data_IF_532946232278
#
_entry.id   IF_532946232278
#
_cell.length_a   1.000
_cell.length_b   1.000
_cell.length_c   1.000
_cell.angle_alpha   90.00
_cell.angle_beta   90.00
_cell.angle_gamma   90.00
#
_symmetry.space_group_name_H-M   'P 1'
#
loop_
_entity.id
_entity.type
_entity.pdbx_description
1 polymer ?
#
# COMPACT_ATOMS: atom_id res chain seq x y z
N UNK A 1 1.22 -61.79 -6.37
CA UNK A 1 0.03 -61.49 -5.48
C UNK A 1 0.30 -60.41 -5.11
N UNK A 2 -0.75 -59.46 -5.06
CA UNK A 2 -1.68 -59.03 -5.27
C UNK A 2 -2.00 -57.67 -5.60
N UNK A 3 -2.54 -57.16 -6.79
CA UNK A 3 -3.48 -56.60 -7.17
C UNK A 3 -3.92 -55.50 -6.36
N UNK A 4 -4.22 -54.62 -6.81
CA UNK A 4 -5.52 -53.67 -5.97
C UNK A 4 -5.79 -52.31 -6.40
N UNK A 5 -6.04 -52.09 -7.48
CA UNK A 5 -6.94 -50.79 -8.22
C UNK A 5 -8.28 -50.49 -7.88
N UNK A 6 -7.97 -49.21 -7.42
CA UNK A 6 -9.38 -48.28 -7.78
C UNK A 6 -9.27 -46.93 -8.09
N UNK A 7 -10.01 -47.19 -9.08
CA UNK A 7 -10.53 -45.38 -9.42
C UNK A 7 -11.49 -44.82 -9.26
N UNK A 8 -11.92 -43.55 -9.09
CA UNK A 8 -13.16 -42.93 -8.58
C UNK A 8 -13.49 -41.51 -9.31
N UNK A 9 -14.13 -41.60 -10.09
CA UNK A 9 -14.47 -40.59 -10.92
C UNK A 9 -14.99 -39.16 -9.92
N UNK A 10 -15.09 -37.97 -10.34
CA UNK A 10 -16.23 -37.14 -9.98
C UNK A 10 -17.26 -37.38 -11.02
N UNK A 11 -18.81 -37.58 -10.27
CA UNK A 11 -19.63 -37.74 -11.49
C UNK A 11 -20.28 -36.14 -11.42
N UNK A 12 -20.38 -35.43 -12.40
CA UNK A 12 -21.33 -34.22 -12.94
C UNK A 12 -22.60 -34.69 -13.03
N UNK A 13 -23.78 -34.18 -12.33
CA UNK A 13 -25.11 -34.05 -12.32
C UNK A 13 -25.79 -32.60 -12.83
N UNK A 14 -25.52 -31.81 -14.12
CA UNK A 14 -26.98 -31.74 -14.50
C UNK A 14 -27.91 -30.47 -14.42
N UNK A 15 -27.93 -29.68 -15.82
CA UNK A 15 -28.98 -28.90 -16.23
C UNK A 15 -30.38 -29.11 -15.43
N UNK A 16 -30.73 -27.81 -15.09
CA UNK A 16 -32.20 -27.89 -14.48
C UNK A 16 -33.02 -27.17 -15.97
N UNK A 17 -34.00 -26.92 -16.39
CA UNK A 17 -34.39 -25.92 -17.02
C UNK A 17 -35.58 -25.79 -16.43
N UNK A 18 -36.08 -23.95 -16.77
CA UNK A 18 -36.75 -23.00 -16.16
C UNK A 18 -37.89 -23.21 -16.95
N UNK A 19 -39.09 -23.21 -16.80
CA UNK A 19 -40.58 -23.70 -17.24
C UNK A 19 -41.20 -22.01 -17.42
N UNK A 20 -41.90 -21.49 -18.43
CA UNK A 20 -42.36 -21.03 -19.25
C UNK A 20 -43.78 -20.45 -18.43
N UNK A 21 -44.36 -19.18 -17.99
CA UNK A 21 -45.54 -19.06 -17.77
C UNK A 21 -46.12 -18.07 -17.03
N UNK A 22 -46.54 -16.86 -16.98
CA UNK A 22 -47.80 -16.21 -16.98
C UNK A 22 -48.14 -15.45 -16.14
N UNK A 23 -48.55 -14.17 -16.41
CA UNK A 23 -49.94 -13.08 -16.28
C UNK A 23 -50.07 -12.51 -15.03
N UNK A 24 -49.89 -11.17 -14.90
CA UNK A 24 -51.00 -10.44 -14.16
C UNK A 24 -50.96 -9.09 -15.12
N UNK A 25 -52.05 -8.63 -15.39
CA UNK A 25 -52.47 -7.46 -16.28
C UNK A 25 -53.27 -6.98 -15.57
N UNK A 26 -53.39 -6.10 -14.72
CA UNK A 26 -54.22 -4.72 -14.21
C UNK A 26 -54.15 -3.62 -14.52
N UNK A 27 -55.42 -3.47 -15.45
CA UNK A 27 -56.26 -2.40 -15.75
C UNK A 27 -55.75 -0.98 -15.23
N UNK A 28 -55.45 -0.04 -15.98
CA UNK A 28 -55.94 1.81 -16.04
C UNK A 28 -56.13 2.00 -16.83
N UNK A 29 -57.31 2.58 -17.36
CA UNK A 29 -57.36 3.22 -18.37
C UNK A 29 -56.99 4.75 -18.11
N UNK A 30 -56.17 6.08 -19.09
CA UNK A 30 -57.06 7.29 -19.68
C UNK A 30 -55.95 7.82 -20.45
N UNK A 31 -55.82 8.01 -21.81
CA UNK A 31 -55.11 9.16 -22.71
C UNK A 31 -56.15 10.39 -22.28
N UNK A 32 -55.73 11.10 -22.72
CA UNK A 32 -55.74 11.91 -23.57
C UNK A 32 -54.20 12.77 -24.67
N UNK A 33 -54.45 12.54 -25.78
CA UNK A 33 -53.93 13.64 -27.08
C UNK A 33 -52.93 14.78 -26.75
N UNK A 34 -51.60 14.55 -27.03
CA UNK A 34 -51.34 15.29 -28.40
C UNK A 34 -49.43 15.46 -28.34
N UNK A 35 -48.46 15.31 -29.28
CA UNK A 35 -47.07 16.08 -29.13
C UNK A 35 -46.93 17.36 -30.11
N UNK A 36 -46.43 17.94 -28.96
CA UNK A 36 -44.97 18.38 -30.26
C UNK A 36 -43.96 18.99 -29.66
N UNK A 37 -42.86 18.10 -30.51
CA UNK A 37 -41.84 18.66 -30.77
C UNK A 37 -40.77 19.71 -29.25
N UNK A 38 -39.91 19.31 -28.85
CA UNK A 38 -38.78 20.42 -28.08
C UNK A 38 -37.56 19.41 -28.51
N UNK A 39 -36.90 19.69 -29.32
CA UNK A 39 -35.51 19.09 -29.77
C UNK A 39 -34.42 20.73 -28.64
N UNK A 40 -34.64 18.95 -27.62
CA UNK A 40 -33.00 20.07 -27.00
C UNK A 40 -32.19 18.45 -26.68
N UNK A 41 -31.17 18.37 -27.38
CA UNK A 41 -29.83 17.54 -27.30
C UNK A 41 -29.12 18.60 -26.57
N UNK A 42 -29.01 18.19 -25.34
CA UNK A 42 -28.08 18.29 -24.08
C UNK A 42 -27.55 16.88 -23.31
N UNK A 43 -26.38 16.57 -24.39
CA UNK A 43 -26.32 14.98 -23.48
C UNK A 43 -26.46 14.16 -22.92
N UNK A 44 -27.36 13.28 -22.70
CA UNK A 44 -28.01 12.36 -22.51
C UNK A 44 -26.35 11.34 -22.75
N UNK A 45 -25.43 11.57 -22.30
CA UNK A 45 -24.60 10.49 -21.90
C UNK A 45 -25.39 8.84 -21.70
N UNK A 46 -25.12 8.14 -23.15
CA UNK A 46 -26.18 7.10 -22.64
C UNK A 46 -25.48 6.03 -21.21
N UNK A 47 -26.20 6.01 -20.38
CA UNK A 47 -26.21 5.37 -19.41
C UNK A 47 -26.08 3.90 -19.65
N UNK A 48 -25.29 3.27 -20.29
CA UNK A 48 -25.32 1.94 -20.10
C UNK A 48 -25.16 1.30 -18.72
N UNK A 49 -26.44 0.89 -18.07
CA UNK A 49 -26.71 0.07 -17.00
C UNK A 49 -26.06 -1.50 -17.46
N UNK A 50 -25.18 -2.17 -16.72
CA UNK A 50 -24.57 -3.19 -16.30
C UNK A 50 -25.53 -4.08 -15.97
N UNK A 51 -25.47 -5.19 -16.30
CA UNK A 51 -26.06 -6.36 -15.94
C UNK A 51 -26.18 -6.87 -14.61
N UNK A 52 -25.20 -6.00 -14.06
CA UNK A 52 -24.41 -6.48 -12.29
C UNK A 52 -24.20 -5.43 -11.62
N UNK A 53 -25.06 -4.16 -12.21
CA UNK A 53 -24.50 -2.85 -11.45
C UNK A 53 -25.74 -2.91 -9.33
N UNK A 54 -26.77 -3.60 -9.98
CA UNK A 54 -27.39 -4.06 -8.35
C UNK A 54 -26.31 -4.84 -7.55
N UNK A 55 -25.39 -5.46 -8.07
CA UNK A 55 -24.95 -6.68 -6.95
C UNK A 55 -23.52 -5.20 -6.51
N UNK A 56 -22.42 -4.33 -7.22
CA UNK A 56 -21.76 -3.05 -6.77
C UNK A 56 -22.09 -2.15 -6.01
N UNK A 57 -23.33 -2.13 -5.92
CA UNK A 57 -24.07 -0.37 -5.33
C UNK A 57 -22.90 0.07 -3.99
N UNK A 58 -22.48 -1.04 -3.44
CA UNK A 58 -21.30 -0.79 -2.13
C UNK A 58 -19.63 -0.25 -2.81
N UNK A 59 -19.26 -1.07 -3.85
CA UNK A 59 -18.00 -0.24 -4.33
C UNK A 59 -18.22 0.80 -5.12
N UNK A 60 -19.26 1.25 -5.36
CA UNK A 60 -19.48 2.61 -6.46
C UNK A 60 -19.91 3.86 -6.07
N UNK A 61 -19.48 3.93 -4.72
CA UNK A 61 -20.00 5.46 -3.98
C UNK A 61 -18.16 5.97 -4.15
N UNK A 62 -18.71 6.95 -5.41
CA UNK A 62 -17.19 7.70 -5.90
C UNK A 62 -17.18 8.50 -4.62
N UNK A 63 -17.52 8.75 -3.37
CA UNK A 63 -18.00 9.72 -2.09
C UNK A 63 -16.88 9.16 -1.09
N UNK A 64 -16.51 7.57 -1.34
CA UNK A 64 -16.15 7.11 -0.15
C UNK A 64 -14.00 8.00 -0.86
N UNK A 65 -13.66 8.92 -0.53
CA UNK A 65 -12.25 9.05 -0.17
C UNK A 65 -11.00 8.09 0.01
N UNK A 66 -11.08 7.07 -0.93
CA UNK A 66 -10.36 6.30 -0.91
C UNK A 66 -9.10 6.20 -1.49
N UNK A 67 -9.29 7.55 -2.28
CA UNK A 67 -7.46 8.34 -1.58
C UNK A 67 -7.14 8.52 -0.81
N UNK A 68 -6.63 7.73 0.37
CA UNK A 68 -5.95 7.83 1.95
C UNK A 68 -5.34 9.23 1.72
N UNK A 69 -5.43 10.12 1.76
CA UNK A 69 -4.63 11.44 1.60
C UNK A 69 -2.76 10.97 2.50
N UNK A 70 -3.68 10.05 3.58
CA UNK A 70 -2.31 10.10 4.44
C UNK A 70 -1.10 9.13 3.87
N UNK A 71 -1.40 9.07 2.58
CA UNK A 71 0.06 8.12 2.11
C UNK A 71 0.79 9.21 1.23
N UNK A 72 0.14 10.38 1.03
CA UNK A 72 1.14 11.15 0.34
C UNK A 72 2.52 11.13 0.79
N UNK A 73 2.80 11.32 1.72
CA UNK A 73 3.93 11.37 2.55
C UNK A 73 4.42 11.02 3.72
N UNK A 74 5.34 10.37 3.90
CA UNK A 74 6.28 9.52 4.84
C UNK A 74 5.98 10.29 6.20
N UNK A 75 6.32 11.74 6.35
CA UNK A 75 5.97 12.85 7.18
C UNK A 75 4.44 12.51 7.69
N UNK A 76 3.54 12.59 7.23
CA UNK A 76 2.21 12.41 7.94
C UNK A 76 1.81 11.38 8.05
N UNK A 77 2.56 10.02 7.50
CA UNK A 77 2.48 8.41 7.69
C UNK A 77 2.91 8.20 9.41
N UNK A 78 4.19 9.09 9.39
CA UNK A 78 4.91 8.57 10.60
C UNK A 78 3.87 9.63 11.85
N UNK A 79 3.46 10.22 11.69
CA UNK A 79 2.01 10.86 13.02
C UNK A 79 1.10 10.02 12.99
N UNK A 80 0.74 8.90 12.39
CA UNK A 80 -0.22 7.88 12.46
C UNK A 80 0.37 6.01 12.52
N UNK A 81 0.40 5.87 13.76
CA UNK A 81 1.04 4.42 14.13
C UNK A 81 0.12 3.28 13.02
N UNK A 82 -0.90 3.34 13.42
CA UNK A 82 -1.81 2.54 12.70
C UNK A 82 -1.60 2.03 11.17
N UNK A 83 -1.63 3.49 10.45
CA UNK A 83 -1.54 3.78 9.34
C UNK A 83 0.24 3.21 8.86
N UNK A 84 1.16 3.83 9.36
CA UNK A 84 2.70 2.83 9.31
C UNK A 84 3.05 1.69 9.58
N UNK A 85 2.10 1.45 10.49
CA UNK A 85 2.17 -0.15 10.47
C UNK A 85 1.65 -1.26 9.20
N UNK A 86 0.66 -1.00 8.51
CA UNK A 86 -0.06 -1.19 7.29
C UNK A 86 1.24 -1.08 6.08
N UNK A 87 1.78 -0.22 6.27
CA UNK A 87 2.69 0.28 5.23
C UNK A 87 3.81 -0.46 5.37
N UNK A 88 4.15 -0.54 6.77
CA UNK A 88 5.37 -1.52 6.76
C UNK A 88 5.16 -3.07 6.67
N UNK A 89 4.17 -3.60 7.70
CA UNK A 89 3.53 -4.63 6.30
C UNK A 89 3.77 -4.89 5.00
N UNK A 90 3.21 -3.82 4.16
CA UNK A 90 2.92 -4.09 3.12
C UNK A 90 4.95 -4.02 2.44
N UNK A 91 5.66 -3.08 2.75
CA UNK A 91 6.89 -2.76 2.37
C UNK A 91 7.83 -4.23 2.76
N UNK A 92 7.28 -5.07 4.05
CA UNK A 92 8.29 -6.38 4.54
C UNK A 92 7.81 -7.82 3.66
N UNK A 93 6.41 -7.34 2.76
CA UNK A 93 6.11 -8.57 1.91
C UNK A 93 6.74 -8.54 0.47
N UNK A 94 6.47 -7.17 -0.05
CA UNK A 94 6.76 -6.46 -1.33
C UNK A 94 8.33 -6.31 -1.59
N UNK A 95 8.85 -5.55 -0.59
CA UNK A 95 10.24 -4.95 -1.10
C UNK A 95 11.03 -5.13 0.20
N UNK A 96 12.32 -4.95 0.43
CA UNK A 96 13.19 -4.29 1.07
C UNK A 96 12.94 -3.48 2.32
N UNK A 97 12.27 -4.11 3.34
CA UNK A 97 12.02 -3.36 4.36
C UNK A 97 13.39 -2.84 4.93
N UNK A 98 14.78 -2.87 4.63
CA UNK A 98 15.73 -2.83 5.33
C UNK A 98 16.17 -0.81 5.12
N UNK A 99 15.54 -0.55 3.90
CA UNK A 99 16.11 0.97 3.91
C UNK A 99 14.60 2.04 4.10
N UNK A 100 13.19 1.40 4.92
CA UNK A 100 12.64 2.17 5.25
C UNK A 100 12.50 1.75 7.11
N UNK A 101 12.89 0.92 7.28
CA UNK A 101 13.28 0.70 8.53
C UNK A 101 14.46 1.70 9.00
N UNK A 102 15.58 1.91 7.91
CA UNK A 102 16.83 2.53 8.70
C UNK A 102 16.69 4.29 8.40
N UNK A 103 15.42 4.27 7.12
CA UNK A 103 14.99 5.48 7.33
C UNK A 103 14.28 6.51 8.29
N UNK A 104 12.91 5.76 9.08
CA UNK A 104 12.77 5.70 10.25
C UNK A 104 13.74 5.74 11.77
N UNK A 105 14.81 4.89 11.88
CA UNK A 105 15.19 5.15 12.65
C UNK A 105 16.16 6.32 12.47
N UNK A 106 16.69 6.69 11.14
CA UNK A 106 17.79 7.45 10.75
C UNK A 106 16.92 9.06 11.31
N UNK A 107 15.77 9.30 11.29
CA UNK A 107 14.92 10.01 11.85
C UNK A 107 14.37 10.37 13.17
N UNK A 108 14.79 9.90 14.24
CA UNK A 108 15.14 9.34 15.20
C UNK A 108 16.16 9.98 15.85
N UNK A 109 17.22 10.28 14.96
CA UNK A 109 18.25 10.81 15.83
C UNK A 109 18.40 12.65 15.78
N UNK A 110 17.14 13.24 15.31
CA UNK A 110 16.36 14.36 15.43
C UNK A 110 16.43 14.93 17.01
N UNK A 111 15.48 13.61 17.15
CA UNK A 111 14.97 13.90 18.98
C UNK A 111 15.46 13.26 20.35
N UNK A 112 16.86 13.08 19.66
CA UNK A 112 17.78 12.09 20.73
C UNK A 112 18.89 12.80 21.31
N UNK A 113 18.82 12.43 22.72
CA UNK A 113 19.73 13.74 23.54
C UNK A 113 21.22 13.03 23.07
N UNK A 114 22.07 14.03 23.65
CA UNK A 114 23.66 13.34 23.44
C UNK A 114 24.44 11.83 23.59
N UNK A 115 23.61 12.03 25.06
CA UNK A 115 23.86 10.29 25.62
C UNK A 115 23.63 9.30 24.90
N UNK A 116 21.78 9.47 24.59
CA UNK A 116 21.55 8.84 23.85
C UNK A 116 22.06 8.34 21.83
N UNK A 117 21.83 9.50 21.34
CA UNK A 117 23.43 9.50 20.04
C UNK A 117 23.78 8.31 19.96
N UNK A 118 24.82 8.88 21.19
CA UNK A 118 26.12 7.98 21.21
C UNK A 118 25.71 6.68 21.50
N UNK A 119 25.03 6.20 22.14
CA UNK A 119 24.43 4.40 22.37
C UNK A 119 23.83 4.15 20.84
N UNK A 120 22.64 4.50 20.74
CA UNK A 120 21.70 4.53 19.65
C UNK A 120 22.44 4.48 17.99
N UNK A 121 23.95 5.17 18.01
CA UNK A 121 24.50 4.50 16.92
C UNK A 121 25.11 3.83 16.64
N UNK A 122 25.18 3.43 17.78
CA UNK A 122 26.01 2.28 17.51
C UNK A 122 25.27 1.08 17.24
N UNK A 123 24.01 1.08 18.25
CA UNK A 123 22.89 0.18 17.77
C UNK A 123 22.48 0.40 16.02
N UNK A 124 22.53 1.47 15.55
CA UNK A 124 22.12 1.77 14.54
C UNK A 124 23.15 1.42 13.12
N UNK A 125 24.31 1.75 14.07
CA UNK A 125 25.47 0.69 12.61
C UNK A 125 25.75 -0.51 12.65
N UNK A 126 25.41 -1.32 13.72
CA UNK A 126 25.57 -2.56 13.91
C UNK A 126 24.48 -3.11 12.74
N UNK A 127 23.19 -2.59 12.73
CA UNK A 127 22.03 -2.97 12.43
C UNK A 127 21.69 -2.47 10.94
N UNK A 128 22.29 -1.79 10.59
CA UNK A 128 22.09 -0.79 8.81
C UNK A 128 23.48 -1.17 7.98
N UNK A 129 24.54 -0.45 9.17
CA UNK A 129 25.32 -0.27 8.03
C UNK A 129 26.90 -1.01 8.44
N UNK A 130 26.78 -1.72 9.11
CA UNK A 130 27.91 -2.77 9.15
C UNK A 130 28.00 -3.80 8.25
N UNK A 131 28.86 -4.48 7.46
CA UNK A 131 29.14 -4.76 6.25
C UNK A 131 28.50 -6.15 6.12
N UNK A 132 28.35 -7.15 7.72
CA UNK A 132 27.70 -7.94 8.08
C UNK A 132 26.20 -7.84 8.72
N UNK A 133 25.61 -6.49 8.61
CA UNK A 133 24.27 -6.69 9.05
C UNK A 133 23.28 -6.96 8.50
N UNK A 134 22.42 -7.48 9.10
CA UNK A 134 21.14 -8.14 8.77
C UNK A 134 20.00 -7.44 7.84
N UNK A 135 19.81 -6.56 8.50
CA UNK A 135 19.09 -5.14 7.54
C UNK A 135 20.03 -4.06 6.92
N UNK A 136 21.10 -4.44 5.94
CA UNK A 136 22.42 -4.04 5.72
C UNK A 136 21.85 -2.71 4.52
N UNK A 137 22.09 -1.91 4.59
CA UNK A 137 21.36 -0.26 3.38
C UNK A 137 22.34 -0.33 2.83
N UNK A 138 22.30 0.83 1.52
CA UNK A 138 23.46 1.30 0.65
C UNK A 138 23.91 2.80 1.39
N UNK A 139 25.19 2.33 2.07
CA UNK A 139 25.79 3.86 2.53
C UNK A 139 26.01 4.97 1.79
N UNK A 140 26.39 5.95 2.04
CA UNK A 140 26.75 6.85 1.34
C UNK A 140 28.91 6.30 1.50
N UNK A 141 29.37 7.02 0.06
CA UNK A 141 30.67 6.37 0.43
C UNK A 141 31.63 7.09 1.29
N UNK A 142 31.21 8.51 1.52
CA UNK A 142 32.03 9.39 2.73
C UNK A 142 31.94 8.74 4.18
N UNK A 143 30.66 8.22 4.02
CA UNK A 143 29.93 7.88 5.79
C UNK A 143 30.85 6.27 5.35
N UNK A 144 30.75 5.61 4.86
CA UNK A 144 31.71 4.16 4.89
C UNK A 144 33.01 4.30 5.26
N UNK A 145 33.95 5.14 4.57
CA UNK A 145 34.67 5.40 4.50
C UNK A 145 35.55 5.78 5.76
N UNK A 146 35.10 6.90 6.51
CA UNK A 146 34.93 7.46 8.18
C UNK A 146 34.75 6.38 8.52
N UNK A 147 33.89 5.32 9.03
CA UNK A 147 33.13 4.13 9.83
C UNK A 147 34.16 3.15 9.51
N UNK A 148 35.20 2.89 8.57
CA UNK A 148 36.17 1.70 8.04
C UNK A 148 37.45 2.10 8.97
N UNK A 149 37.66 3.59 9.06
CA UNK A 149 38.87 4.12 10.19
C UNK A 149 38.58 4.47 11.35
N UNK A 150 37.65 4.84 11.68
CA UNK A 150 37.11 5.71 13.20
C UNK A 150 36.08 4.71 13.85
N UNK A 151 35.95 4.12 15.08
CA UNK A 151 34.56 3.39 15.48
C UNK A 151 33.36 4.42 15.68
N UNK A 152 32.55 3.61 15.45
CA UNK A 152 31.32 4.73 15.84
C UNK A 152 30.97 5.29 17.02
N UNK A 153 31.53 4.51 18.48
CA UNK A 153 31.46 5.13 19.63
C UNK A 153 32.48 6.44 19.71
N UNK A 154 33.90 6.48 18.80
CA UNK A 154 34.46 7.42 19.00
C UNK A 154 34.12 8.83 18.36
N UNK A 155 33.37 8.85 17.76
CA UNK A 155 32.41 9.66 16.84
C UNK A 155 32.05 10.93 17.85
N UNK A 156 31.87 11.79 17.28
CA UNK A 156 31.35 13.19 18.21
C UNK A 156 29.83 12.88 17.15
N UNK A 157 28.85 13.17 18.81
CA UNK A 157 27.28 13.71 18.16
C UNK A 157 27.25 14.15 17.17
N UNK A 158 27.83 15.39 16.44
CA UNK A 158 27.22 16.26 15.38
C UNK A 158 27.64 15.57 14.35
N UNK A 159 28.95 14.37 14.52
CA UNK A 159 29.14 13.65 13.14
C UNK A 159 28.30 12.11 12.88
N UNK A 160 27.25 11.85 14.12
CA UNK A 160 26.68 10.70 14.26
C UNK A 160 25.78 11.30 13.62
N UNK A 161 25.05 12.16 13.74
CA UNK A 161 23.88 12.99 13.21
C UNK A 161 24.07 13.29 11.82
N UNK A 162 25.19 14.02 11.30
CA UNK A 162 25.06 13.79 10.09
C UNK A 162 24.88 13.07 9.57
N UNK A 163 26.07 11.97 9.58
CA UNK A 163 25.99 10.62 9.01
C UNK A 163 24.46 10.11 9.00
N UNK A 164 23.75 10.00 9.69
CA UNK A 164 22.55 9.60 10.33
C UNK A 164 21.43 10.30 8.97
N UNK A 165 21.38 11.92 8.83
CA UNK A 165 20.77 12.29 8.11
C UNK A 165 21.30 12.31 6.63
N UNK A 166 22.54 12.18 6.24
CA UNK A 166 23.34 11.77 4.97
C UNK A 166 22.56 10.37 4.74
N UNK A 167 22.79 9.54 5.25
CA UNK A 167 21.66 7.97 5.08
C UNK A 167 20.46 8.13 4.65
N UNK A 168 19.57 9.02 5.25
CA UNK A 168 18.28 9.36 5.69
C UNK A 168 17.94 9.73 4.03
N UNK A 169 18.82 11.01 3.78
CA UNK A 169 18.71 11.48 2.41
C UNK A 169 18.29 10.66 1.03
N UNK A 170 19.55 9.73 1.41
CA UNK A 170 20.07 9.09 0.74
C UNK A 170 18.73 7.49 0.39
N UNK A 171 17.81 7.38 1.12
CA UNK A 171 17.27 6.16 1.35
C UNK A 171 15.82 6.72 1.05
N UNK A 172 15.29 7.97 1.15
CA UNK A 172 14.48 9.08 1.03
C UNK A 172 13.75 8.78 -0.60
N UNK A 173 14.87 8.65 -2.08
CA UNK A 173 13.92 8.38 -2.79
C UNK A 173 13.48 6.79 -3.45
N UNK A 174 13.80 5.91 -2.41
CA UNK A 174 13.56 4.41 -2.44
C UNK A 174 11.67 5.01 -1.31
N UNK A 175 11.99 5.11 -0.14
CA UNK A 175 11.09 5.04 0.83
C UNK A 175 9.77 5.62 -0.33
N UNK A 176 9.89 7.15 -1.10
CA UNK A 176 8.96 7.65 -1.85
C UNK A 176 8.49 6.64 -2.75
N UNK A 177 9.45 5.89 -3.48
CA UNK A 177 8.83 5.16 -4.17
C UNK A 177 8.31 3.87 -3.89
N UNK A 178 8.12 3.66 -2.46
CA UNK A 178 7.28 2.11 -1.88
C UNK A 178 6.49 3.08 -1.36
N UNK A 179 6.32 4.42 -1.13
CA UNK A 179 5.30 4.53 -0.66
C UNK A 179 4.29 5.14 -2.36
N UNK A 180 4.68 5.28 -2.93
CA UNK A 180 3.58 5.48 -4.37
C UNK A 180 3.26 3.95 -4.72
N UNK A 181 3.93 3.13 -4.49
CA UNK A 181 3.66 1.75 -4.96
C UNK A 181 2.47 0.89 -4.40
N UNK A 182 2.65 1.74 -2.62
CA UNK A 182 1.51 1.57 -1.68
C UNK A 182 -0.27 1.68 -2.06
N UNK A 183 0.15 3.31 -2.45
CA UNK A 183 -0.91 4.07 -3.36
C UNK A 183 -1.38 3.45 -3.91
#
# INVERSE_FOLDING_TARGET
MVHGSVSGAPLFPAASPVVSSSASSCHAMLAPSQPPFGAQSSNTAMSIIGAEDEDFENDLDPTVDDQCSHFNSIELLKGRPTHLLVFLQHVMLQFDCARVLCYLHADLFKQFSSKETKKQFVDFYNTFLDKGAILRVPVPTHVTYELDRTRPDLLSEDVQKRFAQDIQAQLAPDVLRQLEDFK
#
